data_IF_268483960030
#
_entry.id   IF_268483960030
#
_cell.length_a   1.000
_cell.length_b   1.000
_cell.length_c   1.000
_cell.angle_alpha   90.00
_cell.angle_beta   90.00
_cell.angle_gamma   90.00
#
_symmetry.space_group_name_H-M   'P 1'
#
loop_
_entity.id
_entity.type
_entity.pdbx_description
1 polymer ?
#
# COMPACT_ATOMS: atom_id res chain seq x y z
N UNK A 1 5.37 -36.75 -83.38
CA UNK A 1 4.57 -37.61 -82.95
C UNK A 1 4.93 -38.33 -81.27
N UNK A 2 4.15 -37.11 -80.55
CA UNK A 2 3.97 -37.66 -79.14
C UNK A 2 2.89 -37.72 -78.97
N UNK A 3 2.04 -38.87 -78.59
CA UNK A 3 0.64 -38.77 -77.93
C UNK A 3 0.79 -38.83 -76.90
N UNK A 4 -0.18 -37.92 -75.85
CA UNK A 4 0.05 -37.93 -74.61
C UNK A 4 -1.32 -38.77 -74.36
N UNK A 5 -1.13 -39.44 -73.30
CA UNK A 5 -2.48 -40.50 -72.79
C UNK A 5 -2.74 -39.73 -71.83
N UNK A 6 -4.03 -39.72 -72.03
CA UNK A 6 -5.29 -38.72 -71.25
C UNK A 6 -5.38 -39.80 -70.00
N UNK A 7 -4.78 -40.14 -69.11
CA UNK A 7 -5.84 -40.98 -67.87
C UNK A 7 -6.81 -40.68 -67.70
N UNK A 8 -8.14 -42.09 -67.89
CA UNK A 8 -9.28 -42.17 -67.46
C UNK A 8 -9.57 -41.83 -65.62
N UNK A 9 -10.10 -40.81 -65.44
CA UNK A 9 -10.20 -40.73 -63.62
C UNK A 9 -11.46 -41.51 -64.12
N UNK A 10 -11.45 -42.46 -63.82
CA UNK A 10 -13.19 -43.55 -62.94
C UNK A 10 -13.76 -42.55 -62.00
N UNK A 11 -14.94 -41.74 -62.05
CA UNK A 11 -15.45 -41.20 -61.05
C UNK A 11 -16.33 -42.76 -60.41
N UNK A 12 -15.61 -42.99 -59.39
CA UNK A 12 -16.52 -43.66 -58.19
C UNK A 12 -17.16 -42.77 -57.48
N UNK A 13 -18.87 -43.36 -58.12
CA UNK A 13 -19.43 -42.69 -57.26
C UNK A 13 -19.88 -43.06 -56.00
N UNK A 14 -19.43 -42.00 -54.96
CA UNK A 14 -20.08 -42.65 -53.51
C UNK A 14 -21.97 -43.29 -53.57
N UNK A 15 -22.10 -44.17 -52.53
CA UNK A 15 -23.42 -44.71 -52.74
C UNK A 15 -24.29 -43.99 -50.83
N UNK A 16 -25.20 -43.93 -51.20
CA UNK A 16 -26.53 -43.62 -50.25
C UNK A 16 -25.65 -44.01 -48.75
N UNK A 17 -25.71 -45.60 -48.76
CA UNK A 17 -25.38 -46.27 -47.70
C UNK A 17 -23.90 -45.37 -46.92
N UNK A 18 -23.15 -45.61 -47.93
CA UNK A 18 -21.83 -44.69 -47.31
C UNK A 18 -21.54 -43.41 -47.10
N UNK A 19 -22.71 -42.29 -47.92
CA UNK A 19 -22.96 -41.19 -47.06
C UNK A 19 -23.35 -41.37 -45.84
N UNK A 20 -24.25 -41.87 -45.28
CA UNK A 20 -24.77 -42.05 -43.73
C UNK A 20 -23.96 -42.66 -42.95
N UNK A 21 -23.11 -43.54 -43.20
CA UNK A 21 -22.39 -44.26 -42.34
C UNK A 21 -21.08 -43.19 -41.82
N UNK A 22 -20.51 -41.90 -42.92
CA UNK A 22 -19.56 -41.56 -42.63
C UNK A 22 -20.20 -40.30 -41.59
N UNK A 23 -21.29 -39.78 -41.85
CA UNK A 23 -22.09 -38.10 -41.22
C UNK A 23 -22.26 -38.94 -39.50
N UNK A 24 -22.85 -40.49 -39.70
CA UNK A 24 -23.20 -41.07 -38.53
C UNK A 24 -21.72 -40.82 -37.47
N UNK A 25 -20.45 -41.67 -38.32
CA UNK A 25 -18.83 -42.04 -37.50
C UNK A 25 -18.56 -40.52 -37.24
N UNK A 26 -18.35 -39.47 -37.86
CA UNK A 26 -18.50 -38.27 -37.82
C UNK A 26 -19.20 -37.38 -36.21
N UNK A 27 -20.62 -37.80 -36.72
CA UNK A 27 -20.97 -37.23 -35.72
C UNK A 27 -20.95 -37.87 -33.97
N UNK A 28 -20.48 -38.94 -33.61
CA UNK A 28 -20.17 -39.77 -32.82
C UNK A 28 -18.65 -39.17 -32.39
N UNK A 29 -17.96 -39.28 -33.29
CA UNK A 29 -16.48 -39.06 -32.89
C UNK A 29 -16.31 -37.68 -32.68
N UNK A 30 -17.14 -36.31 -33.36
CA UNK A 30 -16.58 -34.93 -32.87
C UNK A 30 -17.79 -35.19 -31.90
N UNK A 31 -18.22 -35.56 -31.19
CA UNK A 31 -19.21 -35.62 -29.78
C UNK A 31 -17.99 -35.99 -28.83
N UNK A 32 -17.40 -37.35 -28.91
CA UNK A 32 -16.06 -37.57 -28.17
C UNK A 32 -14.52 -36.71 -28.10
N UNK A 33 -14.76 -36.34 -29.15
CA UNK A 33 -13.60 -34.77 -29.20
C UNK A 33 -13.90 -33.96 -28.69
N UNK A 34 -15.00 -33.38 -28.72
CA UNK A 34 -15.54 -32.08 -27.98
C UNK A 34 -15.92 -32.50 -25.89
N UNK A 35 -16.47 -33.51 -25.51
CA UNK A 35 -16.46 -34.16 -24.24
C UNK A 35 -14.93 -33.70 -23.80
N UNK A 36 -13.83 -34.68 -24.39
CA UNK A 36 -12.76 -34.65 -23.97
C UNK A 36 -12.01 -33.35 -24.29
N UNK A 37 -12.12 -32.60 -24.36
CA UNK A 37 -11.35 -30.97 -24.90
C UNK A 37 -12.19 -30.12 -23.90
N UNK A 38 -13.10 -30.46 -23.79
CA UNK A 38 -13.71 -29.50 -22.77
C UNK A 38 -13.47 -28.96 -21.60
N UNK A 39 -12.92 -30.72 -20.64
CA UNK A 39 -12.34 -30.42 -19.52
C UNK A 39 -10.91 -29.52 -19.12
N UNK A 40 -10.15 -29.90 -20.16
CA UNK A 40 -8.44 -28.81 -20.14
C UNK A 40 -9.02 -27.89 -20.39
N UNK A 41 -10.09 -27.19 -21.21
CA UNK A 41 -10.07 -25.67 -21.50
C UNK A 41 -10.50 -25.19 -20.16
N UNK A 42 -11.15 -25.65 -19.66
CA UNK A 42 -12.31 -25.58 -17.99
C UNK A 42 -11.23 -25.27 -17.28
N UNK A 43 -10.43 -26.11 -17.05
CA UNK A 43 -9.22 -26.64 -15.95
C UNK A 43 -8.20 -25.17 -16.31
N UNK A 44 -8.13 -25.00 -17.53
CA UNK A 44 -7.14 -23.01 -18.16
C UNK A 44 -7.85 -22.01 -17.11
N UNK A 45 -8.90 -22.15 -17.48
CA UNK A 45 -9.64 -21.06 -17.27
C UNK A 45 -9.74 -20.51 -15.54
N UNK A 46 -10.14 -22.14 -15.59
CA UNK A 46 -10.23 -21.89 -13.70
C UNK A 46 -8.75 -21.66 -13.04
N UNK A 47 -7.60 -22.11 -13.70
CA UNK A 47 -6.45 -22.03 -13.00
C UNK A 47 -6.00 -20.37 -13.50
N UNK A 48 -6.55 -19.55 -14.33
CA UNK A 48 -6.37 -18.89 -15.19
C UNK A 48 -7.28 -17.69 -14.31
N UNK A 49 -8.32 -17.87 -13.20
CA UNK A 49 -9.27 -17.17 -12.90
C UNK A 49 -8.34 -16.79 -11.31
N UNK A 50 -7.64 -18.27 -10.63
CA UNK A 50 -7.34 -18.71 -9.65
C UNK A 50 -6.24 -17.54 -9.44
N UNK A 51 -5.19 -16.90 -10.79
CA UNK A 51 -3.86 -16.95 -10.36
C UNK A 51 -4.50 -15.26 -10.56
N UNK A 52 -5.28 -14.93 -11.26
CA UNK A 52 -5.59 -13.58 -11.19
C UNK A 52 -6.26 -13.31 -9.61
N UNK A 53 -6.84 -13.62 -8.94
CA UNK A 53 -7.15 -13.11 -7.95
C UNK A 53 -6.17 -13.44 -6.72
N UNK A 54 -5.01 -14.40 -6.75
CA UNK A 54 -3.97 -13.98 -6.20
C UNK A 54 -3.34 -13.33 -6.26
N UNK A 55 -3.22 -13.00 -7.12
CA UNK A 55 -1.92 -11.61 -7.81
C UNK A 55 -2.46 -10.56 -7.63
N UNK A 56 -4.08 -10.20 -7.43
CA UNK A 56 -4.58 -8.80 -6.95
C UNK A 56 -4.67 -8.89 -5.71
N UNK A 57 -4.81 -9.85 -4.93
CA UNK A 57 -4.87 -9.81 -3.90
C UNK A 57 -3.24 -9.88 -2.83
N UNK A 58 -2.28 -10.53 -3.72
CA UNK A 58 -0.80 -10.22 -3.32
C UNK A 58 -0.24 -8.91 -3.46
N UNK A 59 -0.82 -8.43 -4.54
CA UNK A 59 -0.20 -6.98 -4.85
C UNK A 59 -0.93 -6.04 -3.96
N UNK A 60 -1.99 -5.99 -3.25
CA UNK A 60 -2.83 -5.39 -2.60
C UNK A 60 -2.35 -5.36 -1.17
N UNK A 61 -1.68 -6.80 -0.55
CA UNK A 61 -1.27 -7.22 0.63
C UNK A 61 0.23 -6.62 0.62
N UNK A 62 1.15 -6.99 -0.46
CA UNK A 62 2.61 -6.09 -0.56
C UNK A 62 2.76 -4.35 -0.29
N UNK A 63 1.47 -4.05 -0.90
CA UNK A 63 1.46 -2.35 -1.13
C UNK A 63 1.15 -2.05 0.16
N UNK A 64 0.18 -2.62 0.93
CA UNK A 64 -0.06 -2.16 2.72
C UNK A 64 1.25 -2.44 3.46
N UNK A 65 1.58 -3.67 3.48
CA UNK A 65 3.03 -3.80 3.86
C UNK A 65 3.99 -3.03 3.53
N UNK A 66 4.27 -2.28 2.01
CA UNK A 66 5.34 -1.61 2.72
C UNK A 66 4.92 -0.63 2.46
N UNK A 67 3.99 0.20 3.15
CA UNK A 67 3.25 1.38 3.80
C UNK A 67 3.41 1.47 5.63
N UNK A 68 3.06 0.01 5.95
CA UNK A 68 2.82 -0.51 6.70
C UNK A 68 4.55 -0.39 7.32
N UNK A 69 5.37 -1.20 6.80
CA UNK A 69 6.86 -0.55 7.10
C UNK A 69 7.41 0.75 7.20
N UNK A 70 7.11 1.85 6.43
CA UNK A 70 7.44 3.10 6.52
C UNK A 70 6.49 4.10 6.86
N UNK A 71 5.24 3.75 8.05
CA UNK A 71 5.04 4.36 9.23
C UNK A 71 6.17 5.19 9.79
N UNK A 72 5.98 5.78 10.65
CA UNK A 72 6.57 6.82 11.53
C UNK A 72 6.01 5.91 12.60
N UNK A 73 7.02 5.67 13.43
CA UNK A 73 6.86 4.86 14.63
C UNK A 73 5.89 5.49 15.36
N UNK A 74 4.95 4.58 16.14
CA UNK A 74 3.88 4.58 17.11
C UNK A 74 2.91 5.89 16.15
N UNK A 75 2.68 5.93 14.69
CA UNK A 75 1.96 6.36 13.98
C UNK A 75 0.77 5.21 13.16
N UNK A 76 0.83 4.63 13.41
CA UNK A 76 -0.22 3.72 13.33
C UNK A 76 -0.95 3.00 13.69
N UNK A 77 -2.24 2.63 13.31
CA UNK A 77 -3.82 2.16 14.50
C UNK A 77 -4.53 0.90 13.36
N UNK A 78 -4.75 0.19 13.92
CA UNK A 78 -5.71 -0.92 13.12
C UNK A 78 -7.02 -1.23 13.69
N UNK A 79 -7.92 -0.85 13.03
CA UNK A 79 -8.97 -1.74 13.57
C UNK A 79 -9.49 -3.21 12.77
N UNK A 80 -10.40 -3.57 12.82
CA UNK A 80 -10.92 -5.08 12.24
C UNK A 80 -10.92 -4.53 10.79
N UNK A 81 -11.56 -3.52 9.68
CA UNK A 81 -11.20 -3.59 8.53
C UNK A 81 -10.72 -2.44 7.95
N UNK A 82 -9.78 -1.88 8.94
CA UNK A 82 -9.08 -0.33 8.82
C UNK A 82 -7.99 -0.60 8.91
N UNK A 83 -6.78 -0.19 8.49
CA UNK A 83 -5.86 0.00 8.71
C UNK A 83 -5.42 1.15 8.21
N UNK A 84 -4.72 2.46 9.36
CA UNK A 84 -4.54 4.39 9.54
C UNK A 84 -3.07 4.20 10.06
N UNK A 85 -2.11 4.79 8.93
CA UNK A 85 -0.80 4.85 9.51
C UNK A 85 -0.30 6.49 8.83
N UNK A 86 1.27 6.97 9.24
CA UNK A 86 1.49 7.87 8.39
C UNK A 86 2.76 7.69 8.64
N UNK A 87 2.81 7.24 6.69
CA UNK A 87 4.45 7.66 6.47
C UNK A 87 5.29 8.33 6.33
N UNK A 88 6.47 7.81 6.34
CA UNK A 88 7.71 8.30 6.26
C UNK A 88 7.98 9.12 4.93
N UNK A 89 7.71 10.49 4.79
CA UNK A 89 8.19 11.26 3.57
C UNK A 89 9.77 11.34 3.68
N UNK A 90 10.01 11.44 4.99
CA UNK A 90 11.80 11.40 4.51
C UNK A 90 11.95 12.00 6.39
N UNK A 91 13.30 11.01 6.49
CA UNK A 91 13.84 11.34 7.86
C UNK A 91 15.47 11.56 8.33
N UNK A 92 15.83 11.70 9.39
CA UNK A 92 17.30 11.84 9.49
C UNK A 92 17.83 12.12 11.03
N UNK A 93 18.67 13.02 11.05
CA UNK A 93 19.02 12.98 12.38
C UNK A 93 19.43 14.75 12.47
N UNK A 94 18.74 15.82 13.72
CA UNK A 94 18.36 16.62 13.52
C UNK A 94 19.50 17.05 15.22
N UNK A 95 20.28 18.58 14.85
CA UNK A 95 21.09 19.23 15.87
C UNK A 95 20.28 19.74 16.71
N UNK A 96 20.39 19.95 18.12
CA UNK A 96 19.70 20.89 19.03
C UNK A 96 19.72 22.40 18.18
N UNK A 97 18.88 23.37 18.13
CA UNK A 97 18.44 24.21 17.63
C UNK A 97 18.37 25.02 18.49
N UNK A 98 18.60 26.78 18.22
CA UNK A 98 18.98 27.51 18.95
C UNK A 98 17.78 28.88 18.24
N UNK A 99 17.31 28.41 19.30
CA UNK A 99 15.47 29.42 18.61
C UNK A 99 15.57 31.11 18.92
N UNK A 100 16.74 31.80 19.66
CA UNK A 100 17.18 32.79 20.09
C UNK A 100 18.75 33.42 19.47
N UNK A 101 18.68 33.92 18.49
CA UNK A 101 20.41 33.55 17.73
C UNK A 101 21.47 34.18 18.61
N UNK A 102 20.85 34.94 19.64
CA UNK A 102 21.62 34.90 21.09
C UNK A 102 21.70 34.35 22.30
N UNK A 103 20.84 33.19 22.37
CA UNK A 103 20.45 32.31 23.46
C UNK A 103 21.07 31.31 23.53
N UNK A 104 21.04 29.97 24.58
CA UNK A 104 21.27 28.93 23.93
C UNK A 104 21.06 27.89 23.14
N UNK A 105 21.75 26.73 22.80
CA UNK A 105 21.05 25.65 21.77
C UNK A 105 19.94 24.91 23.11
N UNK A 106 18.78 24.67 22.53
CA UNK A 106 17.77 23.97 22.95
C UNK A 106 17.83 22.52 22.32
N UNK A 107 17.40 21.72 23.30
CA UNK A 107 17.10 20.26 23.16
C UNK A 107 16.26 19.79 24.02
N UNK A 108 14.80 19.10 23.63
CA UNK A 108 14.48 19.45 22.43
C UNK A 108 14.21 20.82 22.00
N UNK A 109 13.94 20.50 20.50
CA UNK A 109 14.00 21.62 19.70
C UNK A 109 12.58 22.54 20.14
N UNK A 110 12.91 24.08 19.60
CA UNK A 110 11.98 25.03 20.53
C UNK A 110 11.42 25.57 19.04
N UNK A 111 10.35 26.43 18.45
CA UNK A 111 10.37 27.41 17.56
C UNK A 111 9.61 28.47 18.68
N UNK A 112 10.70 29.19 18.78
CA UNK A 112 10.00 30.67 19.97
C UNK A 112 9.31 31.76 19.17
N UNK A 113 9.91 31.60 17.82
CA UNK A 113 9.30 33.01 17.15
C UNK A 113 8.88 33.26 16.00
N UNK A 114 7.93 33.64 15.56
CA UNK A 114 6.98 33.47 14.54
C UNK A 114 7.98 33.43 12.82
N UNK A 115 8.77 33.97 13.00
CA UNK A 115 10.30 33.94 11.92
C UNK A 115 11.36 33.05 12.28
N UNK A 116 12.25 32.33 11.69
CA UNK A 116 12.97 32.28 11.71
C UNK A 116 13.54 30.97 12.70
N UNK A 117 12.51 29.78 12.67
CA UNK A 117 12.42 28.25 13.34
C UNK A 117 13.17 27.65 12.21
N UNK A 118 14.63 27.71 12.75
CA UNK A 118 15.44 26.50 11.89
C UNK A 118 15.90 25.53 12.82
N UNK A 119 16.24 24.32 12.36
CA UNK A 119 16.44 23.21 12.43
C UNK A 119 17.79 22.54 11.74
N UNK A 120 18.81 22.15 11.91
CA UNK A 120 20.28 21.47 10.77
C UNK A 120 20.28 20.18 11.29
N UNK A 121 20.16 19.79 10.07
CA UNK A 121 19.85 18.31 9.51
C UNK A 121 21.36 17.50 9.61
N UNK A 122 21.91 16.77 10.64
CA UNK A 122 23.33 16.18 10.78
C UNK A 122 23.35 15.01 9.84
N UNK A 123 22.44 14.00 8.79
CA UNK A 123 22.51 13.48 8.05
C UNK A 123 22.37 13.67 6.79
N UNK A 124 22.65 12.88 6.03
CA UNK A 124 22.28 12.83 4.56
C UNK A 124 20.21 12.93 4.32
N UNK A 125 19.82 13.55 3.67
CA UNK A 125 17.68 13.45 3.37
C UNK A 125 17.95 13.28 2.11
N UNK A 126 16.94 12.86 1.79
CA UNK A 126 15.99 12.15 0.69
C UNK A 126 14.40 13.29 0.64
N UNK A 127 14.22 13.84 -0.26
CA UNK A 127 14.72 14.51 -1.45
C UNK A 127 15.92 15.27 -0.40
N UNK A 128 16.94 15.91 -1.20
CA UNK A 128 17.48 16.83 -0.38
C UNK A 128 17.04 18.14 -0.17
N UNK A 129 15.74 18.71 -0.98
CA UNK A 129 15.07 19.74 -0.68
C UNK A 129 14.06 19.35 -0.68
N UNK A 130 12.96 20.24 -0.02
CA UNK A 130 11.43 20.11 -0.75
C UNK A 130 10.21 21.00 0.16
N UNK A 131 10.37 22.01 -0.93
CA UNK A 131 8.90 23.48 -0.31
C UNK A 131 7.61 22.55 0.05
N UNK A 132 7.24 21.34 -0.15
CA UNK A 132 5.59 20.72 0.86
C UNK A 132 5.96 21.18 2.27
N UNK A 133 5.07 21.23 2.65
CA UNK A 133 4.99 21.62 4.23
C UNK A 133 4.56 20.19 4.96
N UNK A 134 5.64 19.34 5.86
CA UNK A 134 5.67 18.41 6.58
C UNK A 134 5.03 18.81 8.00
N UNK A 135 4.59 17.49 8.92
CA UNK A 135 4.83 17.15 10.05
C UNK A 135 6.50 17.11 10.24
N UNK A 136 7.28 17.95 11.38
CA UNK A 136 8.32 17.16 11.72
C UNK A 136 8.04 16.68 13.02
N UNK A 137 8.27 15.53 13.17
CA UNK A 137 7.54 14.35 14.29
C UNK A 137 9.37 13.79 14.62
N UNK A 138 9.46 14.21 16.32
CA UNK A 138 10.47 14.10 16.99
C UNK A 138 9.72 13.13 18.29
N UNK A 139 10.80 11.46 18.43
CA UNK A 139 10.42 10.99 19.71
C UNK A 139 9.12 10.35 19.78
N UNK A 140 8.25 10.69 19.26
CA UNK A 140 6.52 10.27 19.73
C UNK A 140 6.60 9.06 20.32
N UNK A 141 6.34 9.25 21.53
CA UNK A 141 5.84 7.73 22.22
C UNK A 141 4.57 7.96 22.44
N UNK A 142 3.27 8.59 21.89
CA UNK A 142 1.94 8.30 21.57
C UNK A 142 1.42 7.67 20.67
N UNK A 143 0.48 6.51 20.48
CA UNK A 143 -0.55 6.18 19.23
C UNK A 143 -1.36 7.32 18.53
N UNK A 144 -1.42 7.05 17.08
CA UNK A 144 -2.19 7.96 16.48
C UNK A 144 -3.20 7.53 17.04
N UNK A 145 -4.34 7.23 17.34
CA UNK A 145 -5.42 6.91 17.92
C UNK A 145 -6.24 8.10 18.77
N UNK A 146 -6.76 9.55 18.29
CA UNK A 146 -6.74 10.53 18.80
C UNK A 146 -6.08 11.66 19.10
N UNK A 147 -4.33 11.18 18.78
CA UNK A 147 -3.75 12.40 18.27
C UNK A 147 -4.40 13.74 17.41
N UNK A 148 -4.82 14.56 17.36
CA UNK A 148 -4.88 16.09 16.49
C UNK A 148 -3.81 16.26 16.08
N UNK A 149 -3.48 17.06 15.01
CA UNK A 149 -2.84 18.30 15.10
C UNK A 149 -2.29 18.96 16.01
N UNK A 150 -1.19 19.08 16.28
CA UNK A 150 -0.74 20.57 17.10
C UNK A 150 -0.84 22.15 16.37
N UNK A 151 -1.32 23.29 17.38
CA UNK A 151 -1.19 24.03 17.02
C UNK A 151 0.30 24.76 17.26
N UNK A 152 0.50 26.12 16.87
CA UNK A 152 1.47 27.33 17.70
C UNK A 152 1.19 27.15 19.32
N UNK A 153 2.00 27.57 20.10
CA UNK A 153 2.09 27.79 21.44
C UNK A 153 1.66 26.42 22.13
N UNK A 154 1.82 25.23 21.12
CA UNK A 154 1.81 23.79 21.94
C UNK A 154 3.09 23.35 22.62
N UNK A 155 2.98 22.31 23.11
CA UNK A 155 4.26 21.37 23.56
C UNK A 155 3.79 19.44 23.04
N UNK A 156 4.05 19.62 21.84
CA UNK A 156 3.76 18.02 21.13
C UNK A 156 5.34 17.46 20.41
N UNK A 157 5.38 15.73 20.33
CA UNK A 157 5.93 15.36 19.44
C UNK A 157 5.78 15.78 17.86
N UNK A 158 4.88 15.99 17.90
CA UNK A 158 4.23 15.92 16.30
C UNK A 158 3.96 17.73 15.96
N UNK A 159 4.59 18.22 15.19
CA UNK A 159 4.48 19.88 15.02
C UNK A 159 3.47 19.83 14.28
N UNK A 160 3.30 21.52 14.32
CA UNK A 160 2.10 21.48 12.65
C UNK A 160 2.47 21.59 11.60
N UNK A 161 1.81 21.31 10.46
CA UNK A 161 2.58 20.79 8.94
C UNK A 161 2.74 22.32 8.21
N UNK A 162 4.16 22.27 8.87
CA UNK A 162 4.83 23.72 8.42
C UNK A 162 6.02 23.30 7.53
N UNK A 163 7.12 22.62 8.33
CA UNK A 163 8.09 22.21 8.46
C UNK A 163 8.48 22.09 6.40
N UNK A 164 9.71 22.47 6.13
CA UNK A 164 10.08 22.67 4.49
C UNK A 164 11.47 22.43 5.02
N UNK A 165 12.42 22.16 3.97
CA UNK A 165 13.85 21.37 4.28
C UNK A 165 14.64 22.49 2.86
N UNK A 166 15.55 22.99 2.97
CA UNK A 166 16.50 23.38 1.85
C UNK A 166 18.06 23.19 2.51
N UNK A 167 18.78 22.61 1.44
CA UNK A 167 20.25 22.58 2.19
C UNK A 167 21.02 21.85 2.92
N UNK A 168 19.93 21.01 4.19
CA UNK A 168 20.33 20.28 5.39
C UNK A 168 19.64 21.26 6.57
N UNK A 169 19.06 22.26 6.07
CA UNK A 169 17.97 22.97 6.93
C UNK A 169 16.76 23.12 6.81
N UNK A 170 15.90 22.48 8.30
CA UNK A 170 14.23 22.22 8.31
C UNK A 170 13.94 23.78 8.73
N UNK A 171 12.92 24.80 8.34
CA UNK A 171 12.10 25.52 8.48
C UNK A 171 10.82 25.45 8.45
N UNK A 172 10.71 26.40 9.31
CA UNK A 172 9.25 26.81 9.97
C UNK A 172 8.76 28.28 10.16
N UNK A 173 7.69 28.25 9.68
CA UNK A 173 7.44 29.79 10.41
C UNK A 173 6.29 29.37 12.25
N UNK A 174 6.71 29.13 12.87
CA UNK A 174 6.07 28.49 13.86
C UNK A 174 6.32 29.44 15.18
N UNK A 175 5.09 29.79 16.41
CA UNK A 175 5.34 30.71 16.89
C UNK A 175 4.63 29.95 18.72
N UNK A 176 5.48 29.92 19.37
CA UNK A 176 5.78 29.22 20.43
C UNK A 176 5.60 27.78 20.76
N UNK A 177 5.93 27.02 19.80
CA UNK A 177 5.54 25.60 19.41
C UNK A 177 6.93 24.71 20.47
N UNK A 178 6.71 24.24 20.89
CA UNK A 178 7.84 23.09 21.18
C UNK A 178 8.12 22.05 21.25
N UNK A 179 8.86 20.60 21.10
CA UNK A 179 9.28 19.56 21.04
C UNK A 179 8.96 18.76 22.62
N UNK A 180 7.70 17.87 22.68
CA UNK A 180 7.51 17.80 24.07
C UNK A 180 9.34 16.96 24.87
N UNK A 181 9.93 16.07 23.77
CA UNK A 181 10.91 15.29 23.72
C UNK A 181 12.21 15.13 22.93
N UNK A 182 13.44 15.20 23.54
CA UNK A 182 14.21 14.98 22.60
C UNK A 182 14.56 13.18 22.46
N UNK A 183 14.99 13.32 20.87
CA UNK A 183 14.97 11.94 20.84
C UNK A 183 17.00 11.75 21.15
N UNK A 184 16.98 10.19 21.79
CA UNK A 184 17.97 9.81 22.12
C UNK A 184 19.17 9.95 21.05
N UNK A 185 18.86 9.36 19.79
CA UNK A 185 19.33 9.74 18.88
C UNK A 185 19.83 10.44 18.03
N UNK A 186 18.70 11.59 18.55
CA UNK A 186 18.13 12.58 17.51
C UNK A 186 17.63 12.26 16.59
N UNK A 187 17.20 11.39 16.22
CA UNK A 187 16.13 11.18 15.21
C UNK A 187 14.83 12.15 14.73
N UNK A 188 14.50 12.15 13.61
CA UNK A 188 13.58 13.18 13.55
C UNK A 188 12.99 12.02 12.25
N UNK A 189 11.54 12.61 11.80
CA UNK A 189 10.45 11.73 10.58
C UNK A 189 9.29 12.86 10.28
N UNK A 190 9.70 12.90 8.60
CA UNK A 190 8.99 13.39 7.88
C UNK A 190 7.95 12.85 7.70
N UNK A 191 6.26 13.71 7.42
CA UNK A 191 5.55 13.22 7.17
C UNK A 191 4.43 13.90 6.38
N UNK A 192 3.58 13.80 4.98
CA UNK A 192 3.03 14.88 4.58
C UNK A 192 1.57 14.68 4.16
N UNK A 193 1.41 12.99 4.64
CA UNK A 193 -0.02 12.32 4.45
C UNK A 193 -0.60 11.77 5.19
N UNK A 194 -1.68 11.64 5.59
CA UNK A 194 -2.23 10.23 6.33
C UNK A 194 -2.82 9.09 5.87
N UNK A 195 -2.74 7.99 5.69
CA UNK A 195 -2.93 7.04 5.00
C UNK A 195 -4.30 5.74 5.37
N UNK A 196 -5.20 5.51 4.84
CA UNK A 196 -6.13 4.75 5.45
C UNK A 196 -5.97 3.61 4.40
N UNK A 197 -6.11 2.09 4.75
CA UNK A 197 -6.97 1.24 3.90
C UNK A 197 -8.04 0.59 4.61
N UNK A 198 -9.00 1.01 4.01
CA UNK A 198 -10.40 0.49 4.36
C UNK A 198 -11.08 -0.37 3.36
N UNK A 199 -11.85 -1.68 3.96
CA UNK A 199 -12.57 -2.20 3.30
C UNK A 199 -14.52 -1.64 2.95
N UNK A 200 -14.94 -1.57 1.96
CA UNK A 200 -15.67 -1.18 2.18
C UNK A 200 -16.66 -1.93 1.16
N UNK A 201 -18.05 -2.42 1.29
CA UNK A 201 -19.05 -3.16 0.21
C UNK A 201 -17.71 -4.29 -0.49
N UNK A 202 -17.50 -4.15 -1.10
CA UNK A 202 -16.90 -5.31 -2.47
C UNK A 202 -15.35 -4.65 -2.68
N UNK A 203 -14.98 -3.19 -2.06
CA UNK A 203 -13.69 -2.41 -2.33
C UNK A 203 -12.89 -2.36 -1.33
N UNK A 204 -11.44 -2.71 -1.30
CA UNK A 204 -10.30 -2.48 -1.05
C UNK A 204 -9.86 -0.62 -1.05
N UNK A 205 -9.99 0.38 -0.10
CA UNK A 205 -9.71 1.56 -0.47
C UNK A 205 -8.33 1.62 0.19
N UNK A 206 -7.88 2.88 -0.88
CA UNK A 206 -6.88 3.58 -0.20
C UNK A 206 -7.07 4.62 -0.36
N UNK A 207 -7.33 5.44 0.80
CA UNK A 207 -7.49 6.58 1.07
C UNK A 207 -6.29 7.25 1.78
N UNK A 208 -6.21 8.62 0.90
CA UNK A 208 -4.97 9.76 1.14
C UNK A 208 -5.20 10.85 1.64
N UNK A 209 -4.95 11.36 2.88
CA UNK A 209 -5.14 12.55 3.75
C UNK A 209 -4.02 13.43 3.90
N UNK A 210 -4.31 15.04 3.74
CA UNK A 210 -3.14 16.26 4.07
C UNK A 210 -3.59 16.39 5.41
N UNK A 211 -4.71 16.13 5.95
CA UNK A 211 -5.15 16.21 7.85
C UNK A 211 -4.79 15.02 8.33
N UNK A 212 -3.79 14.95 9.55
CA UNK A 212 -3.21 13.85 10.70
C UNK A 212 -4.77 12.83 10.96
N UNK A 213 -5.55 13.95 11.24
CA UNK A 213 -6.67 12.56 12.09
C UNK A 213 -7.30 12.00 10.42
N UNK A 214 -6.81 12.22 9.32
CA UNK A 214 -7.25 11.21 8.14
C UNK A 214 -8.77 11.84 7.74
N UNK A 215 -9.29 13.13 8.12
CA UNK A 215 -10.58 13.28 7.34
C UNK A 215 -10.00 13.97 5.95
N UNK A 216 -10.99 14.24 5.26
CA UNK A 216 -11.23 14.91 3.98
C UNK A 216 -9.97 14.50 2.58
N UNK A 217 -10.02 12.33 2.64
CA UNK A 217 -9.23 11.77 2.24
C UNK A 217 -9.95 11.55 1.01
N UNK A 218 -8.72 11.65 0.06
CA UNK A 218 -8.89 11.45 -1.67
C UNK A 218 -8.83 10.17 -1.68
N UNK A 219 -9.68 9.04 -2.25
CA UNK A 219 -9.70 7.78 -2.60
C UNK A 219 -9.13 6.95 -3.57
N UNK A 220 -8.77 6.28 -3.36
CA UNK A 220 -8.00 5.19 -4.78
C UNK A 220 -8.65 3.59 -4.08
N UNK A 221 -9.59 3.01 -5.42
CA UNK A 221 -9.84 1.87 -5.24
C UNK A 221 -8.22 0.68 -5.14
N UNK A 222 -8.00 0.16 -4.23
CA UNK A 222 -6.94 -1.10 -4.49
C UNK A 222 -7.25 -1.97 -4.91
N UNK A 223 -8.40 -2.50 -5.06
CA UNK A 223 -9.05 -4.31 -5.28
C UNK A 223 -10.53 -4.01 -5.37
N UNK A 224 -11.11 -4.45 -5.96
CA UNK A 224 -13.15 -4.24 -6.52
C UNK A 224 -13.55 -5.71 -6.41
N UNK A 225 -12.93 -6.81 -5.33
CA UNK A 225 -13.56 -8.16 -5.59
C UNK A 225 -13.41 -8.38 -4.22
N UNK A 226 -13.53 -7.94 -3.15
CA UNK A 226 -13.14 -8.22 -1.57
C UNK A 226 -14.64 -8.53 -1.18
N UNK A 227 -14.30 -10.01 -0.74
CA UNK A 227 -15.75 -10.79 0.02
C UNK A 227 -15.53 -10.17 1.57
N UNK A 228 -14.41 -10.52 2.27
CA UNK A 228 -14.09 -9.97 3.47
C UNK A 228 -12.94 -10.14 3.82
N UNK A 229 -12.44 -8.83 4.45
CA UNK A 229 -11.23 -8.61 5.23
C UNK A 229 -10.93 -8.67 6.70
N UNK A 230 -9.78 -8.51 7.24
CA UNK A 230 -9.52 -8.78 8.45
C UNK A 230 -8.41 -8.41 8.89
N UNK A 231 -8.15 -7.29 9.89
CA UNK A 231 -6.84 -6.60 10.02
C UNK A 231 -6.86 -6.62 11.35
N UNK A 232 -5.58 -7.18 12.04
CA UNK A 232 -5.54 -7.04 14.23
C UNK A 232 -3.54 -6.20 13.74
N UNK A 233 -3.63 -5.53 15.02
CA UNK A 233 -2.38 -5.29 15.60
C UNK A 233 -2.38 -5.59 16.80
N UNK A 234 -0.93 -6.20 16.73
CA UNK A 234 -0.41 -7.00 18.17
C UNK A 234 0.81 -5.65 18.37
N UNK A 235 0.52 -4.39 19.25
CA UNK A 235 1.41 -3.68 19.80
C UNK A 235 2.64 -4.66 20.43
N UNK A 236 4.07 -3.80 20.20
CA UNK A 236 5.20 -4.32 20.52
C UNK A 236 5.57 -4.22 21.42
N UNK A 237 6.19 -5.74 22.41
CA UNK A 237 6.74 -5.04 23.52
C UNK A 237 7.95 -4.89 24.40
N UNK A 238 8.78 -4.55 24.77
CA UNK A 238 10.50 -3.98 25.41
C UNK A 238 11.05 -5.76 24.61
N UNK A 239 10.70 -6.72 24.20
CA UNK A 239 11.65 -8.11 23.55
C UNK A 239 11.02 -8.25 22.32
N UNK A 240 9.96 -8.04 21.99
CA UNK A 240 9.03 -8.18 20.84
C UNK A 240 8.52 -7.13 19.93
N UNK A 241 9.53 -6.76 18.64
CA UNK A 241 8.12 -5.95 17.84
C UNK A 241 6.95 -6.56 17.44
N UNK A 242 5.88 -4.64 17.11
CA UNK A 242 4.79 -4.99 17.42
C UNK A 242 4.19 -5.63 15.87
N UNK A 243 2.97 -6.47 15.52
CA UNK A 243 3.07 -6.85 14.49
C UNK A 243 0.99 -6.62 13.91
N UNK A 244 1.37 -6.92 13.12
CA UNK A 244 0.09 -6.23 11.45
C UNK A 244 -0.40 -7.68 11.23
N UNK A 245 -1.20 -7.77 11.29
CA UNK A 245 -1.62 -9.42 10.73
C UNK A 245 -2.60 -9.05 9.71
N UNK A 246 -2.76 -9.00 8.17
CA UNK A 246 -3.47 -8.48 7.23
C UNK A 246 -4.31 -9.54 6.79
N UNK A 247 -5.38 -10.40 6.84
CA UNK A 247 -6.08 -11.06 5.89
C UNK A 247 -6.68 -10.56 5.30
N UNK A 248 -7.01 -10.80 4.05
CA UNK A 248 -7.76 -10.49 2.63
C UNK A 248 -8.25 -11.74 1.74
N UNK A 249 -9.68 -11.90 1.94
CA UNK A 249 -10.16 -12.76 0.99
C UNK A 249 -11.13 -11.98 -0.12
N UNK A 250 -10.72 -12.51 -1.32
CA UNK A 250 -11.52 -12.06 -2.99
C UNK A 250 -12.13 -13.16 -2.96
N UNK A 251 -13.13 -12.50 -4.10
CA UNK A 251 -14.64 -13.33 -4.51
C UNK A 251 -14.45 -12.94 -6.15
N UNK A 252 -14.65 -14.11 -6.70
CA UNK A 252 -14.97 -13.55 -8.12
C UNK A 252 -16.16 -13.51 -8.77
N UNK A 253 -16.84 -13.02 -10.00
CA UNK A 253 -18.13 -13.01 -10.37
C UNK A 253 -18.74 -14.55 -10.35
N UNK A 254 -17.86 -15.95 -10.27
CA UNK A 254 -18.71 -17.07 -10.02
C UNK A 254 -18.36 -17.84 -8.93
N UNK A 255 -18.12 -16.91 -8.02
CA UNK A 255 -18.18 -17.12 -6.57
C UNK A 255 -17.37 -18.13 -6.16
N UNK A 256 -16.13 -18.32 -6.74
CA UNK A 256 -14.73 -18.73 -6.33
C UNK A 256 -13.81 -17.65 -5.26
N UNK A 257 -13.30 -18.46 -3.96
CA UNK A 257 -13.06 -17.42 -3.17
C UNK A 257 -11.40 -17.81 -3.03
N UNK A 258 -10.54 -16.86 -2.69
CA UNK A 258 -9.30 -16.90 -2.55
C UNK A 258 -9.03 -16.41 -0.65
N UNK A 259 -8.43 -16.67 0.00
CA UNK A 259 -7.68 -16.17 1.31
C UNK A 259 -6.23 -16.02 1.15
N UNK A 260 -5.64 -14.72 1.29
CA UNK A 260 -4.14 -14.33 1.56
C UNK A 260 -4.21 -13.91 2.81
N UNK A 261 -3.24 -14.10 3.86
CA UNK A 261 -2.68 -13.56 4.81
C UNK A 261 -1.01 -13.46 4.66
N UNK A 262 -0.88 -11.78 5.45
CA UNK A 262 0.34 -11.19 5.02
C UNK A 262 0.39 -10.88 6.82
N UNK A 263 1.77 -11.07 6.88
CA UNK A 263 1.95 -10.57 8.45
C UNK A 263 3.70 -9.37 7.98
N UNK A 264 3.40 -8.34 8.78
CA UNK A 264 4.07 -7.12 8.90
C UNK A 264 4.45 -6.83 10.14
N UNK A 265 6.12 -6.74 10.62
CA UNK A 265 6.26 -6.49 11.70
C UNK A 265 7.09 -4.85 11.80
N UNK A 266 6.18 -3.80 12.60
CA UNK A 266 6.07 -2.85 13.02
C UNK A 266 7.43 -2.35 13.93
N UNK A 267 7.87 -1.37 13.70
CA UNK A 267 9.35 -0.52 14.07
C UNK A 267 8.75 0.52 14.98
N UNK A 268 8.90 0.61 16.43
CA UNK A 268 7.95 1.24 17.62
C UNK A 268 9.09 1.68 18.11
N UNK A 269 10.72 1.85 17.58
CA UNK A 269 11.71 2.53 18.04
C UNK A 269 11.90 4.18 17.77
N UNK A 270 11.16 5.50 17.81
CA UNK A 270 11.47 6.49 17.44
C UNK A 270 12.83 7.12 18.39
#
# INVERSE_FOLDING_TARGET
MKTTSCGDFRNSGFTLVELIMVIALSGIVALMISTVMSHPLQGFADQSRRAKLTDLAAMALNRMARDIRLAVPNLLVVSSNEVRLVPIAAAGRYRANQPDPAGPLQDPPACTHATGCSIDILSPIEPASSLTPHWLIIYNTKGLAGLSEATDGEVSAISPKAFTWIDSTLSAGLSDFRFQYASPQKRFYLANEAVTYRCAGDELLRESSQKLDGSEAVKAVVVDSVNTCSFSYEPGTNTRNGLVTLRLTLRDETGETITLLQQVHVDNAP
#
